data_IF_645928095005
#
_entry.id   IF_645928095005
#
_cell.length_a   1.000
_cell.length_b   1.000
_cell.length_c   1.000
_cell.angle_alpha   90.00
_cell.angle_beta   90.00
_cell.angle_gamma   90.00
#
_symmetry.space_group_name_H-M   'P 1'
#
loop_
_entity.id
_entity.type
_entity.pdbx_description
1 polymer ?
#
# COMPACT_ATOMS: atom_id res chain seq x y z
N UNK A 1 -38.13 17.95 12.14
CA UNK A 1 -37.59 17.85 10.31
C UNK A 1 -36.56 17.32 10.99
N UNK A 2 -35.52 15.82 10.99
CA UNK A 2 -33.71 16.25 11.73
C UNK A 2 -33.41 16.31 10.54
N UNK A 3 -32.03 16.36 10.49
CA UNK A 3 -31.01 17.13 9.19
C UNK A 3 -30.33 16.07 9.17
N UNK A 4 -30.80 14.85 8.56
CA UNK A 4 -30.46 13.75 8.46
C UNK A 4 -29.57 14.03 7.16
N UNK A 5 -28.94 15.18 6.78
CA UNK A 5 -28.01 15.27 5.60
C UNK A 5 -26.48 15.50 6.32
N UNK A 6 -26.17 15.52 7.59
CA UNK A 6 -24.83 16.25 8.08
C UNK A 6 -24.55 14.86 8.63
N UNK A 7 -24.69 13.58 8.81
CA UNK A 7 -24.61 12.39 9.41
C UNK A 7 -23.58 11.51 7.71
N UNK A 8 -24.65 11.45 7.06
CA UNK A 8 -23.81 10.98 5.09
C UNK A 8 -22.64 12.09 4.90
N UNK A 9 -22.54 12.95 5.21
CA UNK A 9 -21.38 13.67 4.70
C UNK A 9 -20.11 13.32 5.70
N UNK A 10 -20.46 13.34 7.13
CA UNK A 10 -19.31 12.68 7.74
C UNK A 10 -18.49 11.99 7.77
N UNK A 11 -19.73 10.65 7.33
CA UNK A 11 -19.21 9.09 7.16
C UNK A 11 -18.52 9.26 5.78
N UNK A 12 -19.08 9.60 4.70
CA UNK A 12 -18.31 9.49 3.72
C UNK A 12 -16.90 10.41 3.08
N UNK A 13 -17.18 11.68 4.02
CA UNK A 13 -15.41 11.90 4.30
C UNK A 13 -14.49 11.12 5.10
N UNK A 14 -14.98 10.66 6.47
CA UNK A 14 -14.18 9.66 7.61
C UNK A 14 -13.87 8.68 6.61
N UNK A 15 -14.70 8.03 5.32
CA UNK A 15 -14.31 6.87 4.56
C UNK A 15 -13.35 7.27 3.84
N UNK A 16 -13.35 8.27 3.28
CA UNK A 16 -12.67 8.97 2.25
C UNK A 16 -11.09 9.02 3.20
N UNK A 17 -11.58 9.87 4.13
CA UNK A 17 -9.85 10.10 4.76
C UNK A 17 -9.07 8.78 5.16
N UNK A 18 -9.72 7.57 5.85
CA UNK A 18 -9.25 6.36 5.46
C UNK A 18 -9.07 5.75 4.81
N UNK A 19 -9.57 5.93 3.39
CA UNK A 19 -9.11 5.37 2.08
C UNK A 19 -8.52 6.30 1.34
N UNK A 20 -8.08 7.92 1.86
CA UNK A 20 -6.69 8.52 0.92
C UNK A 20 -5.87 9.11 1.67
N UNK A 21 -6.22 8.93 2.96
CA UNK A 21 -5.20 10.01 3.94
C UNK A 21 -6.04 11.33 3.96
N UNK A 22 -5.62 11.97 4.97
CA UNK A 22 -6.36 12.94 5.15
C UNK A 22 -5.35 14.01 4.06
N UNK A 23 -6.24 15.45 4.02
CA UNK A 23 -5.75 16.53 2.46
C UNK A 23 -4.14 16.85 3.78
N UNK A 24 -3.57 17.16 2.22
CA UNK A 24 -2.02 18.00 2.99
C UNK A 24 -2.09 18.95 2.85
N UNK A 25 -2.36 19.99 3.78
CA UNK A 25 -2.09 21.21 3.78
C UNK A 25 -0.97 21.89 2.41
N UNK A 26 -1.39 22.44 1.31
CA UNK A 26 -0.15 23.11 0.20
C UNK A 26 0.64 23.69 1.31
N UNK A 27 0.58 24.63 1.77
CA UNK A 27 1.69 25.27 2.79
C UNK A 27 2.06 24.64 3.77
N UNK A 28 3.06 24.42 4.09
CA UNK A 28 3.53 24.40 5.57
C UNK A 28 3.59 25.47 6.64
N UNK A 29 3.10 24.78 7.78
CA UNK A 29 3.10 26.05 8.17
C UNK A 29 4.82 26.03 9.20
N UNK A 30 5.26 27.31 9.47
CA UNK A 30 7.12 27.55 10.02
C UNK A 30 6.47 27.12 11.30
N UNK A 31 7.34 26.69 12.30
CA UNK A 31 7.55 26.64 13.78
C UNK A 31 7.29 27.99 14.36
N UNK A 32 7.96 28.87 13.93
CA UNK A 32 7.61 30.16 14.27
C UNK A 32 5.88 30.59 14.05
N UNK A 33 5.02 29.88 13.69
CA UNK A 33 3.65 30.14 13.54
C UNK A 33 2.63 29.91 14.99
N UNK A 34 3.84 28.69 15.84
CA UNK A 34 3.46 27.95 17.21
C UNK A 34 4.05 29.12 18.25
N UNK A 35 4.47 29.86 17.93
CA UNK A 35 4.84 30.66 19.10
C UNK A 35 4.19 31.46 19.50
N UNK A 36 3.89 31.63 21.05
CA UNK A 36 2.60 32.47 21.72
C UNK A 36 3.34 33.91 21.54
N UNK A 37 2.34 35.02 21.10
CA UNK A 37 2.76 36.59 21.44
C UNK A 37 3.80 36.87 23.03
N UNK A 38 4.64 37.51 22.12
CA UNK A 38 5.36 37.98 23.69
C UNK A 38 6.76 36.77 23.87
N UNK A 39 6.82 35.72 23.10
CA UNK A 39 7.98 35.26 23.24
C UNK A 39 8.79 34.93 22.17
N UNK A 40 8.76 36.33 21.30
CA UNK A 40 9.54 36.15 20.00
C UNK A 40 10.86 36.37 20.43
N UNK A 41 11.03 36.98 21.01
CA UNK A 41 13.19 37.12 21.98
C UNK A 41 13.66 35.75 22.57
N UNK A 42 12.70 35.17 22.95
CA UNK A 42 12.95 33.60 23.72
C UNK A 42 12.91 32.63 22.01
N UNK A 43 12.13 33.17 20.94
CA UNK A 43 12.65 32.14 20.12
C UNK A 43 13.47 32.43 19.42
N UNK A 44 13.78 33.58 19.28
CA UNK A 44 15.18 33.94 18.69
C UNK A 44 16.53 33.31 19.48
N UNK A 45 16.42 33.39 20.53
CA UNK A 45 17.45 32.93 21.37
C UNK A 45 17.40 31.21 21.27
N UNK A 46 16.38 30.50 21.23
CA UNK A 46 16.29 28.88 21.37
C UNK A 46 17.07 28.76 19.20
N UNK A 47 16.49 29.61 18.81
CA UNK A 47 17.39 29.50 17.06
C UNK A 47 18.67 29.89 17.51
N UNK A 48 18.94 30.45 17.92
CA UNK A 48 20.56 30.65 18.20
C UNK A 48 21.39 29.66 18.78
N UNK A 49 21.26 29.57 20.23
CA UNK A 49 21.63 28.19 21.51
C UNK A 49 21.15 27.08 20.99
N UNK A 50 20.46 26.96 20.38
CA UNK A 50 20.01 25.55 20.18
C UNK A 50 19.49 25.33 18.36
N UNK A 51 20.39 25.87 17.38
CA UNK A 51 20.02 25.66 15.97
C UNK A 51 19.99 24.18 15.40
N UNK A 52 20.43 23.71 16.29
CA UNK A 52 20.56 21.76 15.74
C UNK A 52 19.25 21.49 15.58
N UNK A 53 18.60 21.61 17.27
CA UNK A 53 17.46 20.98 18.09
C UNK A 53 16.16 22.14 17.08
N UNK A 54 16.62 23.18 16.56
CA UNK A 54 15.21 23.97 16.33
C UNK A 54 15.25 23.40 14.98
N UNK A 55 16.10 23.07 14.11
CA UNK A 55 15.95 22.66 13.10
C UNK A 55 14.89 21.31 12.40
N UNK A 56 15.76 20.47 13.55
CA UNK A 56 14.82 18.97 13.51
C UNK A 56 13.70 19.12 13.96
N UNK A 57 13.16 20.25 15.16
CA UNK A 57 11.80 20.39 15.65
C UNK A 57 11.19 20.88 14.40
N UNK A 58 11.43 22.17 13.31
CA UNK A 58 10.78 22.65 12.12
C UNK A 58 10.59 21.27 10.78
N UNK A 59 11.35 20.52 10.84
CA UNK A 59 11.87 19.51 9.95
C UNK A 59 10.27 18.25 10.40
N UNK A 60 10.38 18.14 11.76
CA UNK A 60 9.38 16.97 12.02
C UNK A 60 7.82 17.87 12.51
N UNK A 61 7.97 19.32 12.59
CA UNK A 61 6.64 19.81 12.30
C UNK A 61 6.17 19.77 11.01
N UNK A 62 7.01 20.24 10.05
CA UNK A 62 6.37 19.98 8.35
C UNK A 62 5.86 18.31 8.41
N UNK A 63 6.59 17.44 9.05
CA UNK A 63 6.72 15.95 8.57
C UNK A 63 4.93 15.93 9.53
N UNK A 64 4.50 16.20 10.33
CA UNK A 64 3.47 15.85 11.42
C UNK A 64 2.84 16.70 10.64
N UNK A 65 2.36 17.40 9.90
CA UNK A 65 1.38 18.48 9.05
C UNK A 65 1.02 17.51 8.03
N UNK A 66 2.09 16.53 7.55
CA UNK A 66 2.03 15.69 6.49
C UNK A 66 1.60 13.97 7.12
N UNK A 67 1.19 13.75 8.45
CA UNK A 67 0.85 13.10 8.78
C UNK A 67 -0.27 12.18 8.46
N UNK A 68 -0.56 11.27 8.38
CA UNK A 68 -1.78 10.45 7.47
C UNK A 68 -2.97 10.53 8.15
N UNK A 69 -2.73 10.30 9.31
CA UNK A 69 -4.62 10.32 10.00
C UNK A 69 -4.15 12.19 10.64
N UNK A 70 -5.72 12.95 10.70
CA UNK A 70 -5.92 13.97 11.05
C UNK A 70 -5.68 13.71 12.74
N UNK A 71 -6.16 12.92 13.51
CA UNK A 71 -5.95 12.78 15.04
C UNK A 71 -4.20 12.48 14.99
N UNK A 72 -3.94 11.98 14.22
CA UNK A 72 -2.33 11.73 14.68
C UNK A 72 -1.48 13.16 14.27
N UNK A 73 -2.18 14.14 13.20
CA UNK A 73 -1.70 15.44 12.95
C UNK A 73 -1.94 16.45 14.03
N UNK A 74 -2.94 16.56 14.12
CA UNK A 74 -3.46 17.06 15.71
C UNK A 74 -2.71 16.85 17.01
N UNK A 75 -2.69 15.52 17.35
CA UNK A 75 -1.51 15.82 18.40
C UNK A 75 -0.39 15.94 18.67
N UNK A 76 -0.09 15.87 17.22
CA UNK A 76 1.55 16.03 16.91
C UNK A 76 2.13 17.16 16.98
N UNK A 77 0.89 18.23 16.62
CA UNK A 77 0.63 19.80 16.17
C UNK A 77 1.14 20.24 17.59
N UNK A 78 -0.37 19.56 18.69
CA UNK A 78 0.12 20.04 20.53
C UNK A 78 1.35 19.90 20.90
N UNK A 79 1.74 18.52 20.51
CA UNK A 79 3.12 18.05 21.38
C UNK A 79 3.57 18.85 20.53
N UNK A 80 3.96 19.19 19.85
CA UNK A 80 5.24 20.46 19.23
C UNK A 80 5.32 21.47 19.71
N UNK A 81 3.90 22.02 19.48
CA UNK A 81 3.44 22.59 20.62
C UNK A 81 3.94 23.24 22.01
N UNK A 82 3.69 21.90 22.64
CA UNK A 82 3.45 22.60 24.33
C UNK A 82 5.18 22.26 24.18
N UNK A 83 5.87 20.80 23.55
CA UNK A 83 7.36 21.25 23.23
C UNK A 83 7.95 22.44 23.36
N UNK A 84 7.43 23.06 22.42
CA UNK A 84 8.01 24.94 22.53
C UNK A 84 8.28 25.52 23.12
N UNK A 85 6.75 25.64 23.60
CA UNK A 85 6.15 26.76 24.76
C UNK A 85 7.02 26.00 26.13
N UNK A 86 7.15 24.73 26.47
CA UNK A 86 7.77 23.97 27.29
C UNK A 86 9.90 25.11 27.43
N UNK A 87 10.30 24.87 26.23
CA UNK A 87 11.54 25.39 25.82
C UNK A 87 11.69 27.04 25.78
N UNK A 88 10.55 27.40 25.79
CA UNK A 88 10.22 29.19 25.49
C UNK A 88 10.35 29.82 27.09
N UNK A 89 9.89 28.74 27.66
CA UNK A 89 9.22 29.51 28.83
C UNK A 89 10.45 28.57 30.16
N UNK A 90 11.47 28.26 29.75
CA UNK A 90 12.57 27.93 30.40
C UNK A 90 13.57 28.59 31.09
N UNK A 91 13.28 28.94 32.38
CA UNK A 91 14.34 30.17 32.52
C UNK A 91 15.78 29.65 32.04
N UNK A 92 16.42 28.49 32.07
CA UNK A 92 17.46 27.90 31.31
C UNK A 92 18.62 28.06 30.04
N UNK A 93 16.81 28.30 29.45
CA UNK A 93 17.32 29.32 27.94
C UNK A 93 17.84 30.66 27.81
N UNK A 94 18.16 31.42 29.06
CA UNK A 94 18.63 32.74 28.89
C UNK A 94 19.86 32.82 29.31
N UNK A 95 20.55 31.51 29.24
CA UNK A 95 22.06 31.18 29.79
C UNK A 95 22.92 31.88 28.55
N UNK A 96 24.34 31.99 27.99
CA UNK A 96 24.91 31.96 27.15
C UNK A 96 25.48 30.96 26.20
N UNK A 97 25.26 29.72 26.84
CA UNK A 97 25.71 28.61 26.65
C UNK A 97 24.49 27.22 26.87
N UNK A 98 24.51 26.99 25.50
CA UNK A 98 23.44 25.59 25.66
C UNK A 98 23.17 24.34 26.68
N UNK A 99 22.42 24.37 27.80
CA UNK A 99 22.42 23.94 29.04
C UNK A 99 21.84 22.02 28.80
N UNK A 100 22.94 21.80 29.54
CA UNK A 100 23.02 20.55 28.76
C UNK A 100 21.61 19.05 29.18
N UNK A 101 20.63 19.98 30.23
CA UNK A 101 19.40 19.33 30.67
C UNK A 101 18.55 19.30 29.75
N UNK A 102 18.52 20.68 28.77
CA UNK A 102 16.99 20.76 28.09
C UNK A 102 18.07 20.77 26.94
N UNK A 103 18.78 20.66 26.28
CA UNK A 103 19.49 19.89 25.29
C UNK A 103 18.95 17.82 25.25
N UNK A 104 18.95 17.37 26.57
CA UNK A 104 19.11 16.54 26.71
C UNK A 104 17.32 15.83 26.45
N UNK A 105 16.58 17.26 27.51
CA UNK A 105 14.99 17.25 27.00
C UNK A 105 14.19 17.07 25.63
N UNK A 106 15.05 17.86 24.96
CA UNK A 106 14.53 18.18 23.40
C UNK A 106 15.02 17.23 23.09
N UNK A 107 16.01 16.02 22.91
CA UNK A 107 16.31 15.32 22.51
C UNK A 107 15.85 14.23 22.02
N UNK A 108 15.03 14.09 23.91
CA UNK A 108 14.27 12.89 24.18
C UNK A 108 12.94 13.42 23.78
N UNK A 109 12.21 14.50 23.53
CA UNK A 109 11.48 14.76 22.86
C UNK A 109 11.30 14.93 21.35
N UNK A 110 12.05 15.16 20.62
CA UNK A 110 12.44 14.83 19.28
C UNK A 110 12.58 13.42 18.91
N UNK A 111 13.11 12.74 19.41
CA UNK A 111 13.17 11.18 19.36
C UNK A 111 11.86 10.67 19.63
N UNK A 112 11.19 10.85 20.59
CA UNK A 112 9.53 10.35 20.48
C UNK A 112 8.68 10.75 19.63
N UNK A 113 8.46 12.46 19.14
CA UNK A 113 7.92 12.63 18.26
C UNK A 113 7.95 11.97 16.39
N UNK A 114 9.90 11.65 16.18
CA UNK A 114 10.35 11.28 15.64
C UNK A 114 9.64 9.90 15.31
N UNK A 115 9.66 8.81 16.75
CA UNK A 115 8.82 7.47 16.54
C UNK A 115 7.51 7.69 16.43
N UNK A 116 6.76 8.31 16.94
CA UNK A 116 5.01 8.60 16.28
C UNK A 116 5.11 9.22 14.86
N UNK A 117 6.02 9.51 14.19
CA UNK A 117 5.52 9.89 12.74
C UNK A 117 5.83 8.43 12.08
N UNK A 118 6.73 7.81 12.36
CA UNK A 118 7.68 6.54 11.72
C UNK A 118 6.58 5.78 12.11
N UNK A 119 5.20 5.36 13.03
CA UNK A 119 4.70 4.57 13.62
C UNK A 119 2.96 4.76 13.03
N UNK A 120 2.89 6.18 12.24
CA UNK A 120 1.83 6.92 11.25
C UNK A 120 2.36 6.40 10.02
N UNK A 121 3.66 6.36 9.80
CA UNK A 121 3.88 6.06 8.77
C UNK A 121 3.78 4.54 8.17
N UNK A 122 3.94 4.07 8.98
CA UNK A 122 4.03 2.35 9.11
C UNK A 122 2.80 2.06 8.79
N UNK A 123 1.63 2.52 9.77
CA UNK A 123 -0.11 2.94 9.73
C UNK A 123 -0.39 3.43 8.20
N UNK A 124 -0.24 4.49 7.91
CA UNK A 124 -0.48 4.82 6.14
C UNK A 124 -0.35 3.61 5.07
N UNK A 125 1.31 3.17 5.21
CA UNK A 125 1.71 1.93 4.38
C UNK A 125 0.53 0.26 4.45
N UNK A 126 1.02 0.29 6.01
CA UNK A 126 -0.35 -0.84 5.81
C UNK A 126 -1.74 -0.66 6.01
N UNK A 127 -2.69 0.31 5.96
CA UNK A 127 -3.71 0.49 5.42
C UNK A 127 -4.03 0.54 3.92
N UNK A 128 -2.59 1.46 2.64
CA UNK A 128 -2.67 1.50 1.57
C UNK A 128 -2.58 0.03 0.71
N UNK A 129 -2.09 -1.01 1.84
CA UNK A 129 -1.70 -2.00 1.20
C UNK A 129 -3.04 -2.46 1.61
N UNK A 130 -3.28 -3.16 2.80
CA UNK A 130 -4.74 -3.47 2.90
C UNK A 130 -5.96 -3.13 2.21
N UNK A 131 -6.17 -1.58 1.43
CA UNK A 131 -7.37 -1.23 0.92
C UNK A 131 -6.79 -1.52 -0.74
N UNK A 132 -5.58 -2.26 -1.03
CA UNK A 132 -4.89 -2.54 -2.44
C UNK A 132 -5.26 -3.86 -2.77
N UNK A 133 -4.92 -4.42 -1.14
CA UNK A 133 -5.39 -5.82 -1.67
C UNK A 133 -7.42 -6.38 -1.37
N UNK A 134 -7.56 -5.60 -0.79
CA UNK A 134 -9.22 -5.45 -0.53
C UNK A 134 -10.34 -5.26 -2.30
N UNK A 135 -9.27 -4.10 -2.59
CA UNK A 135 -9.97 -3.40 -4.18
C UNK A 135 -9.45 -4.60 -4.94
N UNK A 136 -8.19 -4.81 -5.16
CA UNK A 136 -8.20 -6.22 -5.98
C UNK A 136 -8.98 -7.70 -5.54
N UNK A 137 -9.09 -7.88 -4.55
CA UNK A 137 -9.92 -9.01 -4.06
C UNK A 137 -11.72 -8.85 -4.34
N UNK A 138 -12.30 -8.03 -4.11
CA UNK A 138 -12.97 -7.43 -4.30
C UNK A 138 -13.38 -7.47 -6.01
N UNK A 139 -12.41 -6.79 -6.97
CA UNK A 139 -12.67 -6.91 -8.15
C UNK A 139 -12.72 -8.29 -9.10
N UNK A 140 -11.62 -9.11 -8.20
CA UNK A 140 -11.35 -10.73 -8.37
C UNK A 140 -12.68 -11.22 -8.23
N UNK A 141 -13.50 -11.10 -6.89
CA UNK A 141 -14.93 -11.52 -6.82
C UNK A 141 -15.72 -11.15 -8.17
N UNK A 142 -15.78 -10.32 -8.15
CA UNK A 142 -16.67 -9.97 -9.13
C UNK A 142 -16.53 -10.45 -10.72
N UNK A 143 -15.10 -10.62 -10.99
CA UNK A 143 -14.85 -11.15 -12.08
C UNK A 143 -14.83 -12.85 -12.30
N UNK A 144 -14.90 -13.19 -11.03
CA UNK A 144 -15.43 -14.82 -10.60
C UNK A 144 -16.76 -14.98 -10.54
N UNK A 145 -17.59 -14.01 -10.29
CA UNK A 145 -19.31 -14.34 -9.55
C UNK A 145 -20.30 -13.81 -10.98
N UNK A 146 -19.60 -13.02 -12.18
CA UNK A 146 -20.32 -12.15 -12.64
C UNK A 146 -20.35 -13.35 -13.95
N UNK A 147 -19.32 -14.12 -14.23
CA UNK A 147 -19.42 -15.36 -15.42
C UNK A 147 -19.83 -16.40 -14.93
N UNK A 148 -19.82 -16.95 -13.39
CA UNK A 148 -20.90 -17.73 -12.90
C UNK A 148 -22.40 -17.72 -12.70
N UNK A 149 -22.78 -16.41 -12.10
CA UNK A 149 -24.44 -15.93 -12.11
C UNK A 149 -24.68 -15.59 -13.25
N UNK A 150 -24.28 -14.91 -14.61
CA UNK A 150 -25.30 -14.88 -15.54
C UNK A 150 -25.05 -16.28 -16.33
N UNK A 151 -23.78 -16.72 -16.22
CA UNK A 151 -23.83 -18.53 -16.92
C UNK A 151 -22.81 -17.73 -18.22
N UNK A 152 -21.85 -18.53 -18.70
CA UNK A 152 -20.68 -18.60 -19.70
C UNK A 152 -22.28 -18.18 -20.76
N UNK A 153 -22.75 -19.14 -20.55
CA UNK A 153 -24.53 -18.68 -21.41
C UNK A 153 -25.04 -17.36 -22.04
N UNK A 154 -25.07 -16.84 -20.54
CA UNK A 154 -26.57 -15.67 -20.52
C UNK A 154 -24.95 -15.03 -21.07
N UNK A 155 -24.21 -14.33 -20.69
CA UNK A 155 -23.04 -13.82 -21.11
C UNK A 155 -22.50 -13.61 -22.38
N UNK A 156 -22.31 -14.99 -23.13
CA UNK A 156 -21.70 -15.14 -24.47
C UNK A 156 -23.24 -15.48 -25.25
N UNK A 157 -24.47 -15.44 -25.09
CA UNK A 157 -25.26 -14.94 -25.64
C UNK A 157 -25.79 -13.74 -25.76
N UNK A 158 -25.63 -12.77 -25.35
CA UNK A 158 -25.66 -11.35 -25.24
C UNK A 158 -24.52 -11.04 -26.09
N UNK A 159 -23.55 -11.44 -26.61
CA UNK A 159 -22.57 -11.60 -27.59
C UNK A 159 -22.63 -12.38 -28.92
N UNK A 160 -23.52 -13.19 -28.95
CA UNK A 160 -24.06 -13.54 -29.94
C UNK A 160 -23.22 -15.13 -30.29
N UNK A 161 -22.82 -15.74 -29.09
CA UNK A 161 -21.34 -16.73 -29.71
C UNK A 161 -22.07 -18.10 -29.14
N UNK A 162 -22.59 -18.96 -30.09
CA UNK A 162 -22.88 -20.16 -29.47
C UNK A 162 -21.68 -20.82 -28.90
N UNK A 163 -21.54 -21.50 -28.03
CA UNK A 163 -20.08 -22.05 -26.92
C UNK A 163 -20.81 -23.35 -26.79
N UNK A 164 -20.19 -24.54 -27.35
CA UNK A 164 -20.15 -26.04 -26.80
C UNK A 164 -19.98 -26.33 -25.01
N UNK A 165 -20.66 -27.08 -25.08
CA UNK A 165 -20.49 -28.04 -23.55
C UNK A 165 -19.43 -28.28 -22.70
N UNK A 166 -18.40 -28.56 -23.51
CA UNK A 166 -16.83 -28.51 -23.11
C UNK A 166 -15.97 -27.16 -23.54
N UNK A 167 -16.31 -26.30 -24.54
CA UNK A 167 -15.65 -24.76 -24.23
C UNK A 167 -16.04 -24.22 -22.84
N UNK A 168 -17.11 -24.39 -22.56
CA UNK A 168 -17.97 -23.51 -21.13
C UNK A 168 -17.54 -24.33 -19.84
N UNK A 169 -17.30 -25.76 -20.03
CA UNK A 169 -16.52 -25.86 -18.91
C UNK A 169 -15.22 -25.52 -18.90
N UNK A 170 -14.49 -25.53 -20.23
CA UNK A 170 -12.77 -25.08 -19.99
C UNK A 170 -12.77 -23.44 -19.64
N UNK A 171 -14.06 -22.81 -20.20
CA UNK A 171 -14.25 -21.39 -19.72
C UNK A 171 -14.01 -21.05 -18.25
N UNK A 172 -15.30 -21.74 -17.77
CA UNK A 172 -15.48 -22.22 -16.23
C UNK A 172 -14.21 -22.60 -15.48
N UNK A 173 -13.36 -23.55 -15.57
CA UNK A 173 -12.31 -23.87 -15.32
C UNK A 173 -10.83 -23.03 -15.10
N UNK A 174 -11.16 -22.02 -16.19
CA UNK A 174 -10.18 -20.83 -16.35
C UNK A 174 -10.54 -20.00 -15.45
N UNK A 175 -11.82 -18.92 -15.36
CA UNK A 175 -11.98 -18.47 -14.22
C UNK A 175 -12.43 -18.60 -13.27
N UNK A 176 -12.62 -20.32 -12.49
CA UNK A 176 -11.77 -20.79 -11.32
C UNK A 176 -11.14 -20.51 -10.58
N UNK A 177 -10.03 -21.11 -11.45
CA UNK A 177 -8.44 -21.35 -11.79
C UNK A 177 -7.84 -19.53 -11.33
N UNK A 178 -8.15 -19.01 -12.02
CA UNK A 178 -7.76 -17.45 -12.17
C UNK A 178 -8.29 -17.09 -10.48
N UNK A 179 -9.76 -16.72 -10.51
CA UNK A 179 -10.07 -16.53 -9.42
C UNK A 179 -10.18 -16.90 -8.01
N UNK A 180 -9.54 -18.09 -8.09
CA UNK A 180 -8.71 -18.61 -6.60
C UNK A 180 -7.68 -18.41 -6.64
N UNK A 181 -6.85 -18.52 -7.78
CA UNK A 181 -5.48 -17.57 -8.08
C UNK A 181 -5.33 -16.49 -7.31
N UNK A 182 -6.28 -15.68 -7.55
CA UNK A 182 -6.17 -13.99 -7.25
C UNK A 182 -6.81 -14.00 -5.81
N UNK A 183 -6.70 -14.68 -4.79
CA UNK A 183 -7.42 -15.66 -3.66
C UNK A 183 -6.36 -15.73 -3.17
N UNK A 184 -5.37 -16.77 -3.74
CA UNK A 184 -3.89 -17.40 -3.20
C UNK A 184 -3.07 -16.16 -3.39
N UNK A 185 -2.97 -15.54 -4.14
CA UNK A 185 -1.87 -13.91 -3.81
C UNK A 185 -2.48 -12.86 -2.96
N UNK A 186 -3.48 -13.34 -2.52
CA UNK A 186 -4.13 -12.16 -1.62
C UNK A 186 -3.41 -12.62 -0.31
N UNK A 187 -3.82 -13.91 -0.11
CA UNK A 187 -3.24 -14.65 1.25
C UNK A 187 -1.86 -14.66 1.43
N UNK A 188 -1.16 -15.28 0.27
CA UNK A 188 0.52 -15.01 0.28
C UNK A 188 1.00 -13.49 0.63
N UNK A 189 0.15 -11.98 0.03
CA UNK A 189 0.89 -11.15 0.31
C UNK A 189 0.56 -10.70 2.43
N UNK A 190 -1.03 -11.62 2.20
CA UNK A 190 -1.31 -11.03 4.25
C UNK A 190 -0.03 -11.88 4.67
N UNK A 191 0.49 -13.25 4.60
CA UNK A 191 1.38 -13.78 5.44
C UNK A 191 2.70 -13.49 5.52
N UNK A 192 2.92 -12.24 3.93
CA UNK A 192 4.28 -11.66 4.47
C UNK A 192 3.76 -10.41 4.57
N UNK A 193 2.66 -9.69 4.79
CA UNK A 193 2.51 -8.61 5.54
C UNK A 193 2.79 -8.89 7.10
N UNK A 194 2.05 -10.11 7.39
CA UNK A 194 2.14 -10.74 8.78
C UNK A 194 4.25 -10.74 9.58
N UNK A 195 4.59 -11.36 8.50
CA UNK A 195 6.15 -11.85 8.44
C UNK A 195 6.54 -10.98 8.56
N UNK A 196 6.78 -9.61 7.30
CA UNK A 196 7.72 -8.84 6.95
C UNK A 196 7.11 -7.46 7.62
N UNK A 197 6.08 -6.92 7.81
CA UNK A 197 5.97 -5.69 8.04
C UNK A 197 6.28 -4.92 8.34
N UNK A 198 7.72 -5.05 9.47
CA UNK A 198 8.69 -4.37 9.64
C UNK A 198 10.29 -3.76 8.81
N UNK A 199 9.99 -5.19 7.69
CA UNK A 199 11.01 -4.89 6.94
C UNK A 199 10.92 -3.95 5.85
N UNK A 200 9.59 -4.31 5.46
CA UNK A 200 8.87 -3.44 4.08
C UNK A 200 8.95 -2.13 4.64
N UNK A 201 8.73 -1.85 5.69
CA UNK A 201 8.37 0.05 6.18
C UNK A 201 10.42 0.51 6.49
N UNK A 202 11.29 -0.65 6.91
CA UNK A 202 12.38 -0.43 6.99
C UNK A 202 13.31 -0.28 5.88
N UNK A 203 13.44 -0.90 4.90
CA UNK A 203 13.57 -1.07 3.35
C UNK A 203 13.68 0.11 3.07
N UNK A 204 12.06 0.49 2.85
CA UNK A 204 11.62 2.39 2.41
C UNK A 204 12.22 3.45 3.07
N UNK A 205 12.27 3.43 3.92
CA UNK A 205 12.45 4.85 4.66
C UNK A 205 14.16 5.18 4.77
N UNK A 206 15.28 3.94 4.25
CA UNK A 206 16.25 3.96 4.34
C UNK A 206 16.74 4.29 2.72
N UNK A 207 15.94 4.73 1.98
CA UNK A 207 16.05 4.44 0.10
C UNK A 207 16.13 6.28 -0.36
N UNK A 208 15.28 6.80 0.41
CA UNK A 208 14.50 8.46 0.41
C UNK A 208 13.93 8.84 1.40
N UNK A 209 14.27 9.38 2.35
CA UNK A 209 13.35 10.18 3.11
C UNK A 209 13.09 11.57 2.54
N UNK A 210 13.58 11.98 1.91
CA UNK A 210 13.38 13.40 0.92
C UNK A 210 12.08 13.18 0.22
N UNK A 211 11.09 13.55 0.41
CA UNK A 211 9.47 14.36 0.27
C UNK A 211 8.39 13.68 -0.22
N UNK A 212 8.70 12.51 -0.01
CA UNK A 212 7.12 11.91 -0.18
C UNK A 212 6.42 11.75 1.18
N UNK A 213 4.90 12.39 0.71
CA UNK A 213 4.14 12.19 1.92
C UNK A 213 3.47 11.19 1.74
N UNK A 214 3.25 10.56 3.45
CA UNK A 214 3.03 9.85 4.00
C UNK A 214 1.44 8.81 2.99
N UNK A 215 0.52 10.20 2.53
CA UNK A 215 -0.21 9.62 1.65
C UNK A 215 -0.24 9.86 0.71
N UNK A 216 1.00 9.90 -0.34
CA UNK A 216 1.41 9.50 -1.39
C UNK A 216 2.08 7.82 -1.14
N UNK A 217 2.58 7.40 -0.05
CA UNK A 217 3.27 6.39 -0.11
C UNK A 217 1.97 5.19 0.46
N UNK A 218 0.99 5.90 0.82
CA UNK A 218 -0.52 4.89 1.11
C UNK A 218 -1.04 4.31 -0.13
N UNK A 219 -1.31 5.84 -1.70
CA UNK A 219 -1.50 5.76 -2.77
C UNK A 219 -0.62 4.39 -3.49
N UNK A 220 0.56 4.57 -3.63
CA UNK A 220 1.74 3.87 -4.22
C UNK A 220 1.32 2.22 -3.81
N UNK A 221 1.14 2.15 -2.48
CA UNK A 221 0.72 0.89 -1.48
C UNK A 221 0.19 0.26 -2.61
N UNK A 222 -1.33 1.19 -2.22
CA UNK A 222 -2.73 0.42 -3.15
C UNK A 222 -1.92 0.08 -4.48
N UNK A 223 -1.60 0.76 -5.28
CA UNK A 223 -1.50 -0.02 -6.54
C UNK A 223 -0.92 -0.94 -6.57
N UNK A 224 0.66 -1.13 -5.95
CA UNK A 224 1.15 -2.22 -5.89
C UNK A 224 0.47 -3.65 -5.23
N UNK A 225 -0.72 -3.09 -4.19
CA UNK A 225 -1.49 -4.49 -3.64
C UNK A 225 -2.85 -4.69 -4.46
N UNK A 226 -2.98 -4.14 -5.58
CA UNK A 226 -4.12 -4.22 -6.59
C UNK A 226 -3.48 -5.22 -7.90
N UNK A 227 -1.92 -4.49 -8.11
CA UNK A 227 -1.60 -5.15 -9.07
C UNK A 227 -0.93 -6.55 -8.74
N UNK A 228 -0.57 -7.06 -7.68
CA UNK A 228 -0.01 -8.63 -7.11
C UNK A 228 -1.28 -8.99 -7.53
N UNK A 229 -2.77 -8.95 -7.09
CA UNK A 229 -3.58 -9.90 -7.31
C UNK A 229 -3.79 -9.93 -8.94
N UNK A 230 -3.49 -9.04 -9.69
CA UNK A 230 -4.18 -9.17 -10.98
C UNK A 230 -2.44 -10.07 -11.19
N UNK A 231 -1.32 -10.33 -10.95
CA UNK A 231 -0.20 -11.08 -10.79
C UNK A 231 -0.44 -12.34 -10.80
N UNK A 232 -0.91 -12.79 -9.88
CA UNK A 232 -1.48 -13.61 -9.22
C UNK A 232 -2.64 -14.57 -10.21
N UNK A 233 -3.65 -13.85 -10.65
CA UNK A 233 -4.53 -14.37 -11.46
C UNK A 233 -4.24 -14.35 -12.73
N UNK A 234 -3.28 -13.49 -13.58
CA UNK A 234 -2.82 -13.92 -14.80
C UNK A 234 -1.60 -15.15 -14.90
N UNK A 235 -1.16 -15.46 -13.57
CA UNK A 235 -0.05 -16.42 -13.51
C UNK A 235 -1.23 -17.94 -13.30
N UNK A 236 -1.98 -17.46 -12.75
CA UNK A 236 -2.89 -19.11 -12.56
C UNK A 236 -3.37 -18.87 -13.57
N UNK A 237 -4.09 -18.34 -14.70
CA UNK A 237 -5.03 -18.13 -16.41
C UNK A 237 -3.24 -18.69 -17.04
N UNK A 238 -2.20 -18.62 -16.56
CA UNK A 238 -0.88 -19.51 -18.05
C UNK A 238 -1.07 -20.63 -17.34
N UNK A 239 -0.87 -20.46 -15.75
CA UNK A 239 -0.65 -22.61 -15.68
C UNK A 239 -2.02 -23.34 -16.07
N UNK A 240 -3.24 -22.54 -16.12
CA UNK A 240 -4.35 -23.13 -16.38
C UNK A 240 -3.94 -23.78 -17.67
N UNK A 241 -3.91 -22.80 -18.80
CA UNK A 241 -3.75 -22.80 -20.33
C UNK A 241 -2.14 -23.99 -20.94
N UNK A 242 -1.77 -23.71 -19.82
CA UNK A 242 -0.25 -24.62 -20.43
C UNK A 242 -0.65 -26.20 -19.91
N UNK A 243 -1.57 -25.86 -18.71
CA UNK A 243 -1.85 -27.54 -18.14
C UNK A 243 -2.97 -28.19 -19.13
N UNK A 244 -3.66 -27.51 -19.57
CA UNK A 244 -4.82 -27.83 -20.93
C UNK A 244 -4.44 -27.91 -22.33
N UNK A 245 -3.64 -27.02 -22.60
CA UNK A 245 -2.24 -27.55 -23.45
C UNK A 245 -1.13 -28.72 -23.55
N UNK A 246 -1.63 -29.20 -22.60
CA UNK A 246 -0.85 -30.74 -22.21
C UNK A 246 0.72 -30.78 -22.71
N UNK A 247 1.20 -29.28 -22.35
CA UNK A 247 2.36 -28.86 -22.63
C UNK A 247 2.87 -29.52 -21.21
N UNK A 248 2.39 -29.79 -20.43
CA UNK A 248 3.12 -30.27 -19.17
C UNK A 248 1.94 -31.97 -18.66
N UNK A 249 2.45 -32.95 -18.80
CA UNK A 249 2.05 -34.36 -18.32
C UNK A 249 2.31 -34.61 -17.03
N UNK A 250 2.70 -34.09 -16.38
CA UNK A 250 2.90 -34.71 -14.78
C UNK A 250 1.80 -34.73 -13.84
N UNK A 251 0.38 -34.12 -14.37
CA UNK A 251 -0.79 -34.46 -13.39
C UNK A 251 -1.82 -35.44 -15.00
N UNK A 252 -2.23 -36.35 -14.07
CA UNK A 252 -3.70 -36.70 -15.04
C UNK A 252 -5.20 -36.30 -14.26
N UNK A 253 -5.52 -35.50 -15.21
CA UNK A 253 -6.52 -34.41 -15.37
C UNK A 253 -7.43 -35.86 -14.74
N UNK A 254 -8.11 -35.09 -13.29
CA UNK A 254 -8.86 -36.08 -12.50
C UNK A 254 -10.33 -36.07 -13.37
N UNK A 255 -11.16 -35.04 -14.28
CA UNK A 255 -12.25 -35.25 -15.41
C UNK A 255 -11.63 -34.41 -16.65
N UNK A 256 -12.18 -34.61 -17.75
CA UNK A 256 -12.03 -33.56 -18.91
C UNK A 256 -13.12 -33.23 -18.90
N UNK A 257 -12.89 -31.76 -19.99
CA UNK A 257 -14.98 -31.08 -19.99
C UNK A 257 -15.65 -32.16 -21.22
N UNK A 258 -15.02 -32.68 -21.56
CA UNK A 258 -15.39 -33.89 -22.77
C UNK A 258 -16.20 -35.20 -21.36
N UNK A 259 -15.55 -35.66 -20.83
CA UNK A 259 -16.17 -36.61 -19.97
C UNK A 259 -17.24 -36.19 -19.24
N UNK A 260 -17.63 -35.06 -19.11
CA UNK A 260 -18.25 -34.29 -17.30
C UNK A 260 -19.68 -34.07 -18.70
N UNK A 261 -19.53 -33.82 -19.89
CA UNK A 261 -20.70 -33.66 -20.65
C UNK A 261 -21.55 -35.02 -21.22
N UNK A 262 -20.48 -35.98 -21.42
CA UNK A 262 -21.13 -37.16 -21.61
C UNK A 262 -21.23 -37.86 -20.61
N UNK A 263 -21.16 -38.09 -19.54
CA UNK A 263 -22.21 -38.66 -18.27
C UNK A 263 -21.90 -37.17 -17.12
N UNK A 264 -23.87 -37.00 -17.33
CA UNK A 264 -24.27 -36.14 -16.27
C UNK A 264 -24.35 -36.96 -14.68
N UNK A 265 -23.17 -37.34 -14.66
CA UNK A 265 -22.78 -37.97 -13.12
C UNK A 265 -22.47 -36.30 -12.25
N UNK A 266 -23.21 -36.51 -11.26
CA UNK A 266 -23.04 -35.17 -9.98
C UNK A 266 -21.44 -34.90 -9.34
N UNK A 267 -20.62 -36.40 -9.34
CA UNK A 267 -18.97 -36.49 -8.82
C UNK A 267 -17.93 -36.15 -9.69
N UNK A 268 -18.39 -35.77 -11.08
CA UNK A 268 -16.82 -35.85 -11.80
C UNK A 268 -17.05 -33.56 -11.93
N UNK A 269 -17.64 -33.08 -12.05
CA UNK A 269 -17.55 -32.02 -11.74
C UNK A 269 -17.39 -31.81 -10.20
N UNK A 270 -17.80 -31.89 -9.30
CA UNK A 270 -16.92 -31.45 -8.20
C UNK A 270 -15.20 -31.37 -7.89
N UNK A 271 -14.87 -32.79 -8.60
CA UNK A 271 -13.64 -32.99 -8.41
C UNK A 271 -12.56 -32.31 -9.52
N UNK A 272 -13.18 -31.81 -10.98
CA UNK A 272 -13.31 -30.88 -11.52
C UNK A 272 -12.36 -29.62 -11.33
N UNK A 273 -13.43 -29.36 -10.24
CA UNK A 273 -13.68 -27.70 -9.52
C UNK A 273 -12.88 -27.50 -8.85
N UNK A 274 -12.36 -29.09 -7.77
CA UNK A 274 -11.27 -28.88 -6.25
C UNK A 274 -10.06 -28.80 -7.27
N UNK A 275 -9.58 -29.76 -8.35
CA UNK A 275 -8.71 -29.46 -9.10
C UNK A 275 -8.14 -28.47 -9.28
N UNK A 276 -9.02 -27.79 -10.14
CA UNK A 276 -8.63 -26.20 -10.57
C UNK A 276 -8.60 -24.97 -9.45
N UNK A 277 -9.11 -25.15 -8.45
CA UNK A 277 -9.11 -24.29 -7.07
C UNK A 277 -7.95 -24.40 -6.48
N UNK A 278 -7.30 -25.95 -6.87
CA UNK A 278 -5.97 -26.05 -6.19
C UNK A 278 -4.90 -26.05 -6.96
N UNK A 279 -5.01 -25.94 -7.98
CA UNK A 279 -4.03 -25.86 -8.78
C UNK A 279 -3.70 -23.55 -8.63
N UNK A 280 -5.03 -23.03 -9.11
CA UNK A 280 -5.26 -21.63 -9.08
C UNK A 280 -4.67 -21.28 -8.32
N UNK A 281 -5.04 -21.83 -6.68
CA UNK A 281 -4.36 -21.26 -5.46
C UNK A 281 -3.00 -21.28 -5.38
N UNK A 282 -2.39 -22.61 -5.78
CA UNK A 282 -0.95 -22.55 -5.70
C UNK A 282 -0.03 -21.52 -6.76
N UNK A 283 -0.65 -21.73 -8.02
CA UNK A 283 0.11 -20.57 -8.65
C UNK A 283 -0.22 -19.19 -8.29
N UNK A 284 -1.34 -18.69 -7.72
CA UNK A 284 -1.61 -17.81 -7.09
C UNK A 284 -0.74 -17.09 -6.12
N UNK A 285 -0.44 -18.03 -4.65
CA UNK A 285 0.46 -18.28 -3.93
C UNK A 285 1.93 -18.08 -4.24
N UNK A 286 1.99 -18.69 -5.58
CA UNK A 286 3.29 -18.08 -5.62
C UNK A 286 3.79 -16.81 -6.87
N UNK A 287 3.08 -15.71 -6.25
CA UNK A 287 2.96 -14.26 -7.41
C UNK A 287 4.48 -14.00 -6.74
N UNK A 288 5.24 -14.15 -5.39
CA UNK A 288 6.18 -13.07 -5.85
C UNK A 288 7.15 -13.97 -6.35
N UNK A 289 7.09 -15.05 -6.84
CA UNK A 289 8.49 -14.81 -8.23
C UNK A 289 7.99 -14.38 -8.93
N UNK A 290 6.85 -14.38 -9.63
CA UNK A 290 6.41 -13.17 -10.81
C UNK A 290 6.68 -11.89 -10.48
N UNK A 291 6.13 -11.81 -9.39
CA UNK A 291 6.69 -10.18 -9.28
C UNK A 291 8.07 -9.69 -9.51
N UNK A 292 9.03 -10.83 -8.23
CA UNK A 292 10.24 -10.85 -8.33
C UNK A 292 11.09 -10.54 -9.86
N UNK A 293 10.08 -11.27 -10.65
CA UNK A 293 10.86 -11.26 -11.95
C UNK A 293 10.48 -9.85 -12.83
N UNK A 294 9.41 -9.37 -12.73
CA UNK A 294 8.89 -7.81 -13.39
C UNK A 294 9.26 -7.07 -12.45
N UNK A 295 9.74 -6.70 -11.39
CA UNK A 295 10.73 -5.77 -10.59
C UNK A 295 12.22 -5.70 -11.14
N UNK A 296 12.92 -6.84 -11.05
CA UNK A 296 13.84 -6.38 -11.56
C UNK A 296 14.37 -5.66 -12.82
N UNK A 297 13.47 -6.05 -13.71
CA UNK A 297 13.41 -5.31 -15.17
C UNK A 297 13.33 -3.54 -14.96
N UNK A 298 12.74 -3.11 -14.14
CA UNK A 298 12.12 -1.80 -13.62
C UNK A 298 13.67 -1.38 -12.86
N UNK A 299 14.28 -2.19 -11.94
CA UNK A 299 15.56 -2.02 -11.50
C UNK A 299 16.77 -1.76 -11.99
N UNK A 300 16.82 -2.67 -13.01
CA UNK A 300 17.99 -2.48 -14.23
C UNK A 300 17.84 -1.16 -14.49
N UNK A 301 16.70 -0.51 -15.18
CA UNK A 301 16.52 -0.04 -15.75
C UNK A 301 16.51 1.87 -15.62
N UNK A 302 16.26 1.86 -13.82
CA UNK A 302 16.52 3.09 -13.54
C UNK A 302 17.95 3.13 -13.25
N UNK A 303 18.71 2.12 -12.91
CA UNK A 303 20.17 2.15 -12.82
C UNK A 303 20.94 2.54 -13.94
N UNK A 304 20.74 1.91 -15.03
CA UNK A 304 21.27 2.35 -16.40
C UNK A 304 20.66 3.83 -16.35
N UNK A 305 19.70 4.38 -16.34
CA UNK A 305 19.13 5.88 -16.36
C UNK A 305 20.04 6.80 -15.71
N UNK A 306 19.98 6.62 -14.22
CA UNK A 306 20.99 7.30 -13.22
C UNK A 306 22.52 7.17 -13.73
N UNK A 307 23.18 6.25 -14.20
CA UNK A 307 24.44 6.01 -14.51
C UNK A 307 24.54 6.83 -15.66
N UNK A 308 23.57 7.29 -16.62
CA UNK A 308 23.84 7.71 -17.92
C UNK A 308 23.99 9.22 -17.27
N UNK A 309 22.89 9.58 -16.46
CA UNK A 309 22.88 11.00 -16.07
C UNK A 309 23.90 11.59 -15.56
N UNK A 310 24.52 10.62 -14.34
CA UNK A 310 25.90 10.86 -13.63
C UNK A 310 26.76 11.21 -15.14
N UNK A 311 27.45 10.44 -15.72
CA UNK A 311 27.85 10.29 -16.95
C UNK A 311 27.89 11.55 -17.58
N UNK A 312 26.24 11.91 -17.87
CA UNK A 312 25.99 13.65 -18.66
C UNK A 312 26.67 14.72 -18.07
N UNK A 313 26.08 14.46 -17.00
CA UNK A 313 26.61 16.12 -15.55
C UNK A 313 28.70 15.81 -15.76
N UNK A 314 29.14 14.72 -15.68
CA UNK A 314 30.67 14.86 -15.47
C UNK A 314 30.88 15.80 -17.10
N UNK A 315 30.68 14.99 -17.96
CA UNK A 315 30.61 15.66 -19.63
C UNK A 315 30.81 17.01 -19.59
N UNK A 316 29.93 17.94 -18.59
CA UNK A 316 29.57 19.07 -18.89
C UNK A 316 30.93 20.24 -17.64
N UNK A 317 31.69 19.14 -17.37
CA UNK A 317 32.32 20.26 -16.06
C UNK A 317 33.79 19.84 -16.47
N UNK A 318 33.97 20.00 -17.77
CA UNK A 318 35.24 19.93 -18.63
C UNK A 318 34.95 20.73 -19.73
#
# INVERSE_FOLDING_TARGET
>A
MGDYGGFRRTWRQALREAVLGARTDTKADGLANLVEPGCEKAYERFELVYSKQQVQLQLLYGESQRAFESQTRESLRITVGCVLSNVLRDARLTGTEPNRHLADYLGKEISGLRARIDQDCALAVSRGINVGLSLGALISVVLLIVPLLVGAAGLLDLLRVEVGCSDRWSLTGAFVCGGVGAFGAVLSVLVRLRNSGEELTRRRTNGDRGAVAPGQMARGMRHEGVYRVFVGWILALAVYFLLNAGFIKLFDMPASPAQICADNGDGQSTTFWGFWCAVGFLAGFNERWAFGLLDRSNRQERTTRSTVQASATESKST
#
